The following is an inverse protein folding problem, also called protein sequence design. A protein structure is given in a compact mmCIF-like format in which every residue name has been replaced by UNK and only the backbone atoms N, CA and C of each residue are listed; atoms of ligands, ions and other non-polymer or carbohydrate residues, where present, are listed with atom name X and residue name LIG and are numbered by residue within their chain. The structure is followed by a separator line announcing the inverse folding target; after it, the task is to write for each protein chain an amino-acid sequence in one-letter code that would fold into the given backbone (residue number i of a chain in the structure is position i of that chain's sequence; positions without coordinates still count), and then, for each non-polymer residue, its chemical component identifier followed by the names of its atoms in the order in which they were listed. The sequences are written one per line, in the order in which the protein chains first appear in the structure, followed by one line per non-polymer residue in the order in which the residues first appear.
data_IF_088966502343
#
_entry.id   IF_088966502343
#
_cell.length_a   1.000
_cell.length_b   1.000
_cell.length_c   1.000
_cell.angle_alpha   90.00
_cell.angle_beta   90.00
_cell.angle_gamma   90.00
#
_symmetry.space_group_name_H-M   'P 1'
#
loop_
_entity.id
_entity.type
_entity.pdbx_description
1 polymer ?
#
# COMPACT_ATOMS: atom_id res chain seq x y z
N UNK A 1 0.28 -38.38 -17.23
CA UNK A 1 -0.76 -37.26 -16.67
C UNK A 1 -0.51 -36.17 -15.18
N UNK A 2 1.03 -36.48 -14.86
CA UNK A 2 1.25 -36.22 -14.27
C UNK A 2 1.96 -34.90 -14.20
N UNK A 3 2.49 -34.63 -15.87
CA UNK A 3 3.94 -33.20 -15.94
C UNK A 3 2.60 -32.12 -15.97
N UNK A 4 1.10 -32.36 -16.21
CA UNK A 4 -0.13 -31.32 -16.76
C UNK A 4 -0.21 -30.64 -14.99
N UNK A 5 -0.34 -31.35 -14.05
CA UNK A 5 -0.89 -30.53 -12.80
C UNK A 5 0.43 -29.87 -12.42
N UNK A 6 1.89 -30.66 -12.41
CA UNK A 6 3.20 -29.87 -12.09
C UNK A 6 3.60 -28.55 -13.05
N UNK A 7 2.91 -28.26 -14.46
CA UNK A 7 3.11 -27.24 -15.05
C UNK A 7 1.92 -26.60 -14.54
N UNK A 8 0.82 -27.00 -13.98
CA UNK A 8 0.10 -25.98 -13.68
C UNK A 8 0.19 -25.15 -12.44
N UNK A 9 0.58 -25.87 -11.21
CA UNK A 9 1.56 -25.64 -10.24
C UNK A 9 2.69 -24.55 -10.29
N UNK A 10 3.44 -24.82 -11.34
CA UNK A 10 4.66 -23.80 -11.58
C UNK A 10 4.20 -22.78 -12.24
N UNK A 11 3.43 -22.73 -13.59
CA UNK A 11 2.50 -21.18 -13.75
C UNK A 11 1.96 -20.75 -12.89
N UNK A 12 0.88 -20.77 -11.49
CA UNK A 12 0.31 -20.42 -10.66
C UNK A 12 1.30 -19.44 -9.77
N UNK A 13 2.29 -20.21 -9.55
CA UNK A 13 3.66 -20.11 -8.21
C UNK A 13 3.88 -18.77 -8.76
N UNK A 14 4.47 -18.90 -10.05
CA UNK A 14 5.14 -17.49 -10.72
C UNK A 14 3.93 -16.36 -10.67
N UNK A 15 2.77 -16.46 -11.11
CA UNK A 15 1.96 -15.55 -11.11
C UNK A 15 2.27 -14.80 -9.91
N UNK A 16 1.58 -15.48 -8.74
CA UNK A 16 1.56 -15.43 -7.49
C UNK A 16 2.71 -14.20 -7.09
N UNK A 17 4.41 -15.20 -7.54
CA UNK A 17 5.45 -14.00 -7.15
C UNK A 17 5.62 -12.92 -7.91
N UNK A 18 4.94 -13.08 -9.06
CA UNK A 18 4.97 -11.67 -9.91
C UNK A 18 3.76 -10.78 -9.23
N UNK A 19 3.02 -11.02 -9.09
CA UNK A 19 2.01 -9.75 -7.93
C UNK A 19 2.54 -9.65 -7.02
N UNK A 20 3.27 -10.13 -6.08
CA UNK A 20 4.20 -10.26 -4.72
C UNK A 20 5.24 -9.07 -5.00
N UNK A 21 5.91 -9.41 -5.94
CA UNK A 21 7.14 -8.59 -6.27
C UNK A 21 6.39 -7.29 -7.09
N UNK A 22 5.40 -7.11 -7.30
CA UNK A 22 4.80 -5.81 -8.48
C UNK A 22 4.04 -5.27 -7.16
N UNK A 23 3.42 -5.72 -5.83
CA UNK A 23 2.80 -5.19 -5.05
C UNK A 23 4.24 -4.27 -3.80
N UNK A 24 5.29 -5.10 -3.70
CA UNK A 24 6.61 -4.32 -3.05
C UNK A 24 6.84 -3.43 -3.97
N UNK A 25 7.05 -3.38 -5.05
CA UNK A 25 7.85 -2.24 -6.12
C UNK A 25 6.68 -1.03 -5.85
N UNK A 26 5.21 -1.31 -5.96
CA UNK A 26 4.56 -0.42 -6.10
C UNK A 26 4.35 0.40 -4.31
N UNK A 27 4.88 -0.58 -3.34
CA UNK A 27 5.08 0.11 -1.93
C UNK A 27 6.07 0.84 -1.83
N UNK A 28 7.76 0.44 -2.49
CA UNK A 28 8.43 0.74 -2.18
C UNK A 28 8.62 2.54 -2.34
N UNK A 29 8.55 3.25 -3.08
CA UNK A 29 8.35 4.66 -3.21
C UNK A 29 7.91 5.15 -2.35
N UNK A 30 6.38 4.68 -2.06
CA UNK A 30 5.80 5.04 -0.90
C UNK A 30 6.48 5.25 0.12
N UNK A 31 7.25 3.79 1.05
CA UNK A 31 7.53 3.63 2.22
C UNK A 31 9.08 5.06 2.25
N UNK A 32 9.73 5.11 1.09
CA UNK A 32 10.29 5.98 0.80
C UNK A 32 9.98 7.31 0.90
N UNK A 33 8.90 7.46 0.43
CA UNK A 33 8.18 8.79 0.73
C UNK A 33 8.10 9.14 2.23
N UNK A 34 7.86 8.12 3.11
CA UNK A 34 7.25 8.12 4.34
C UNK A 34 8.38 8.44 5.15
N UNK A 35 9.55 7.70 5.01
CA UNK A 35 11.02 7.87 5.48
C UNK A 35 11.38 9.26 5.14
N UNK A 36 11.32 9.66 4.12
CA UNK A 36 12.24 10.92 3.99
C UNK A 36 10.79 12.17 4.40
N UNK A 37 9.79 11.64 4.73
CA UNK A 37 8.78 12.53 5.65
C UNK A 37 8.73 12.46 7.32
N UNK A 38 9.28 11.70 7.85
CA UNK A 38 9.47 10.95 9.13
C UNK A 38 10.88 12.20 9.34
N UNK A 39 11.92 11.65 8.75
CA UNK A 39 13.32 12.75 8.88
C UNK A 39 13.04 13.46 9.12
N UNK A 40 12.00 14.49 7.84
CA UNK A 40 12.01 15.88 7.50
C UNK A 40 11.52 16.21 9.07
N UNK A 41 10.43 15.66 9.43
CA UNK A 41 9.63 15.88 10.73
C UNK A 41 10.44 15.93 11.84
N UNK A 42 11.26 15.08 12.00
CA UNK A 42 12.05 14.90 13.06
C UNK A 42 13.41 16.43 13.21
N UNK A 43 13.63 16.78 11.60
CA UNK A 43 15.24 17.26 12.10
C UNK A 43 14.11 18.75 12.13
N UNK A 44 13.42 19.17 11.73
CA UNK A 44 12.30 20.39 11.48
C UNK A 44 11.51 20.47 13.29
N UNK A 45 11.48 20.01 14.02
CA UNK A 45 10.80 19.74 15.30
C UNK A 45 10.69 21.16 15.88
N UNK A 46 9.53 21.89 16.18
CA UNK A 46 9.45 23.21 16.63
C UNK A 46 9.44 22.68 18.26
N UNK A 47 10.54 23.47 19.07
CA UNK A 47 10.73 23.59 20.58
C UNK A 47 9.04 23.88 21.31
N UNK A 48 8.49 25.12 20.92
CA UNK A 48 7.65 25.59 21.47
C UNK A 48 6.28 25.03 21.17
N UNK A 49 6.15 24.60 19.48
CA UNK A 49 4.48 24.09 19.32
C UNK A 49 4.42 22.98 19.57
N UNK A 50 3.97 22.05 20.67
CA UNK A 50 3.55 20.54 21.10
C UNK A 50 2.77 20.17 20.29
N UNK A 51 1.25 21.39 19.53
CA UNK A 51 0.12 20.71 19.40
C UNK A 51 0.54 20.57 17.25
N UNK A 52 1.68 21.08 17.22
CA UNK A 52 2.05 20.91 15.42
C UNK A 52 2.65 19.69 15.64
N UNK A 53 3.31 19.47 16.25
CA UNK A 53 4.42 18.26 16.25
C UNK A 53 3.43 17.04 16.51
N UNK A 54 2.55 17.41 17.59
CA UNK A 54 1.66 15.96 18.28
C UNK A 54 0.90 15.62 16.38
N UNK A 55 0.49 16.69 16.02
CA UNK A 55 -0.45 16.30 14.75
C UNK A 55 0.48 15.59 13.64
N UNK A 56 1.62 16.07 13.32
CA UNK A 56 2.70 15.88 12.34
C UNK A 56 2.71 14.51 12.83
N UNK A 57 3.26 14.07 14.00
CA UNK A 57 3.39 12.23 14.47
C UNK A 57 2.36 11.85 14.46
N UNK A 58 1.20 11.67 14.29
CA UNK A 58 0.00 11.52 14.37
C UNK A 58 -0.33 11.28 12.58
N UNK A 59 -0.15 11.83 11.88
CA UNK A 59 -0.39 12.04 10.37
C UNK A 59 0.71 11.01 10.01
N UNK A 60 1.77 10.64 10.23
CA UNK A 60 2.74 9.50 10.33
C UNK A 60 2.29 8.51 10.53
N UNK A 61 2.27 8.28 11.78
CA UNK A 61 1.35 7.57 12.11
C UNK A 61 0.28 6.50 11.41
N UNK A 62 -0.78 7.18 11.24
CA UNK A 62 -1.62 7.19 9.90
C UNK A 62 -1.18 6.51 8.73
N UNK A 63 -0.12 7.72 8.27
CA UNK A 63 -0.01 7.03 6.76
C UNK A 63 1.27 5.53 7.24
N UNK A 64 1.75 5.37 8.29
CA UNK A 64 2.30 4.23 8.27
C UNK A 64 1.79 2.63 8.07
N UNK A 65 0.42 2.65 8.90
CA UNK A 65 -0.82 1.89 9.39
C UNK A 65 -1.61 1.89 7.73
N UNK A 66 -1.84 3.17 6.91
CA UNK A 66 -2.27 2.90 5.69
C UNK A 66 -1.60 1.69 4.50
N UNK A 67 -0.37 2.34 4.59
CA UNK A 67 0.49 1.71 3.86
C UNK A 67 0.89 0.29 3.90
N UNK A 68 0.47 -0.30 5.49
CA UNK A 68 0.66 -1.75 5.74
C UNK A 68 -0.77 -2.26 5.49
N UNK A 69 -1.57 -1.67 6.31
CA UNK A 69 -3.33 -2.06 6.26
C UNK A 69 -3.60 -2.75 5.12
N UNK A 70 -3.76 -1.11 4.10
CA UNK A 70 -4.31 -1.55 2.98
C UNK A 70 -4.43 -2.46 1.90
N UNK A 71 -2.78 -2.66 1.57
CA UNK A 71 -2.48 -4.21 0.94
C UNK A 71 -2.85 -5.22 1.63
N UNK A 72 -2.70 -5.13 3.19
CA UNK A 72 -2.96 -6.46 3.78
C UNK A 72 -4.96 -7.21 3.71
N UNK A 73 -5.36 -5.67 3.73
CA UNK A 73 -7.13 -5.89 4.16
C UNK A 73 -7.59 -6.28 2.63
N UNK A 74 -6.87 -5.73 1.55
CA UNK A 74 -7.18 -6.29 -0.02
C UNK A 74 -6.84 -7.62 0.13
N UNK A 75 -5.58 -8.36 0.74
CA UNK A 75 -4.94 -9.82 0.52
C UNK A 75 -6.40 -10.56 1.19
N UNK A 76 -6.48 -10.17 2.22
CA UNK A 76 -7.73 -11.07 3.04
C UNK A 76 -9.14 -11.12 1.96
N UNK A 77 -9.49 -9.78 1.68
CA UNK A 77 -10.77 -9.76 1.17
C UNK A 77 -10.50 -10.82 -0.60
N UNK A 78 -9.26 -10.78 -0.81
CA UNK A 78 -8.61 -11.32 -2.18
C UNK A 78 -9.01 -13.39 -1.50
N UNK A 79 -8.09 -13.42 -0.49
CA UNK A 79 -8.35 -14.57 0.14
C UNK A 79 -9.99 -15.47 0.21
N UNK A 80 -10.55 -14.48 0.71
CA UNK A 80 -11.93 -14.57 1.63
C UNK A 80 -12.79 -15.04 0.32
N UNK A 81 -12.61 -13.98 -0.53
CA UNK A 81 -13.51 -14.06 -2.16
C UNK A 81 -13.34 -15.46 -2.94
N UNK A 82 -12.00 -15.57 -2.99
CA UNK A 82 -11.96 -17.18 -3.22
C UNK A 82 -12.01 -18.24 -2.83
N UNK A 83 -11.94 -18.56 -1.46
CA UNK A 83 -12.57 -19.36 -0.89
C UNK A 83 -13.85 -19.63 -0.56
N UNK A 84 -14.71 -18.50 -0.74
CA UNK A 84 -16.41 -18.78 -0.67
C UNK A 84 -16.54 -19.39 -1.78
N UNK A 85 -15.53 -18.93 -3.38
CA UNK A 85 -16.25 -19.38 -4.62
C UNK A 85 -15.43 -20.54 -4.92
N UNK A 86 -14.74 -21.44 -4.36
CA UNK A 86 -14.20 -22.24 -4.36
C UNK A 86 -12.82 -22.25 -5.40
N UNK A 87 -12.21 -20.94 -5.56
CA UNK A 87 -11.03 -20.96 -6.32
C UNK A 87 -9.64 -20.83 -5.68
N UNK A 88 -8.88 -20.88 -6.54
CA UNK A 88 -7.64 -20.87 -6.07
C UNK A 88 -7.29 -19.62 -5.09
N UNK A 89 -6.98 -19.55 -3.77
CA UNK A 89 -6.78 -18.78 -2.80
C UNK A 89 -5.43 -18.24 -3.16
N UNK A 90 -4.33 -18.57 -3.08
CA UNK A 90 -2.75 -18.14 -3.70
C UNK A 90 -2.90 -16.51 -4.62
N UNK A 91 -3.56 -17.07 -5.84
CA UNK A 91 -3.30 -16.25 -7.06
C UNK A 91 -4.51 -15.15 -6.17
N UNK A 92 -5.58 -15.47 -5.97
CA UNK A 92 -6.29 -14.29 -5.14
C UNK A 92 -6.48 -12.80 -4.65
N UNK A 93 -5.19 -13.87 -3.21
CA UNK A 93 -5.03 -13.09 -1.87
C UNK A 93 -3.90 -12.32 -2.43
N UNK A 94 -2.83 -12.95 -3.88
CA UNK A 94 -2.05 -11.60 -4.14
C UNK A 94 -2.73 -10.70 -5.04
N UNK A 95 -3.22 -11.28 -6.02
CA UNK A 95 -4.13 -10.13 -6.78
C UNK A 95 -4.87 -9.13 -5.75
N UNK A 96 -5.51 -9.33 -4.64
CA UNK A 96 -5.89 -8.46 -3.51
C UNK A 96 -5.03 -7.46 -2.98
N UNK A 97 -3.96 -7.91 -2.64
CA UNK A 97 -2.53 -7.50 -2.28
C UNK A 97 -2.47 -5.85 -2.78
N UNK A 98 -2.40 -6.73 -4.38
CA UNK A 98 -1.72 -5.66 -5.72
C UNK A 98 -2.59 -5.06 -5.63
N UNK A 99 -3.78 -4.80 -5.82
CA UNK A 99 -5.11 -4.07 -6.27
C UNK A 99 -5.34 -2.86 -4.82
N UNK A 100 -4.96 -3.54 -3.06
CA UNK A 100 -4.58 -2.43 -2.20
C UNK A 100 -3.67 -1.86 -2.30
N UNK A 101 -2.37 -1.83 -2.83
CA UNK A 101 -1.38 -0.86 -2.78
C UNK A 101 -1.74 -0.28 -4.08
N UNK A 102 -2.63 -0.37 -5.17
CA UNK A 102 -2.44 0.73 -6.05
C UNK A 102 -3.88 1.45 -5.88
N UNK A 103 -4.66 1.18 -4.74
CA UNK A 103 -5.86 1.58 -4.48
C UNK A 103 -5.01 2.83 -3.21
N UNK A 104 -4.00 2.58 -2.56
CA UNK A 104 -3.01 3.23 -2.07
C UNK A 104 -2.30 5.04 -2.91
N UNK A 105 -2.09 4.24 -4.24
CA UNK A 105 -1.78 5.55 -5.13
C UNK A 105 -2.71 6.40 -5.73
N UNK A 106 -3.51 5.43 -5.71
CA UNK A 106 -5.28 6.27 -6.38
C UNK A 106 -5.47 7.41 -4.78
N UNK A 107 -6.02 6.97 -3.95
CA UNK A 107 -6.36 8.10 -2.98
C UNK A 107 -5.19 9.20 -2.32
N UNK A 108 -3.98 8.33 -2.51
CA UNK A 108 -2.54 9.51 -2.57
C UNK A 108 -2.83 10.62 -3.66
N UNK A 109 -2.49 10.19 -5.06
CA UNK A 109 -2.72 11.39 -6.17
C UNK A 109 -4.30 12.03 -5.66
N UNK A 110 -5.40 11.41 -5.17
CA UNK A 110 -6.45 12.56 -4.66
C UNK A 110 -6.31 13.01 -3.79
N UNK A 111 -5.65 12.98 -2.79
CA UNK A 111 -5.41 13.39 -1.44
C UNK A 111 -4.61 14.73 -2.13
N UNK A 112 -3.53 14.40 -2.74
CA UNK A 112 -2.66 15.61 -3.72
C UNK A 112 -3.32 16.68 -4.60
N UNK A 113 -3.91 16.30 -5.29
CA UNK A 113 -4.72 16.83 -6.07
C UNK A 113 -5.67 17.94 -5.00
N UNK A 114 -6.40 17.38 -4.07
CA UNK A 114 -7.32 18.20 -2.96
C UNK A 114 -6.24 18.89 -2.33
N UNK A 115 -5.30 18.51 -1.84
CA UNK A 115 -4.68 19.45 -1.45
C UNK A 115 -3.88 20.68 -2.17
N UNK A 116 -3.22 20.02 -3.16
CA UNK A 116 -3.29 21.46 -4.37
C UNK A 116 -4.57 22.12 -4.79
N UNK A 117 -5.47 21.61 -4.75
CA UNK A 117 -6.71 22.95 -5.28
C UNK A 117 -7.38 23.64 -4.01
N UNK A 118 -6.67 23.05 -2.89
CA UNK A 118 -7.38 24.05 -1.54
C UNK A 118 -5.95 24.87 -1.75
N UNK A 119 -4.77 24.69 -2.43
CA UNK A 119 -3.49 26.29 -2.49
C UNK A 119 -4.31 27.22 -2.69
N UNK A 120 -4.37 28.52 -1.98
CA UNK A 120 -4.52 29.79 -2.37
C UNK A 120 -2.98 30.64 -3.04
N UNK A 121 -2.31 30.35 -3.67
CA UNK A 121 -1.28 30.88 -4.06
C UNK A 121 -1.38 32.65 -4.14
N UNK A 122 -1.04 32.59 -3.42
CA UNK A 122 -0.77 34.88 -3.42
C UNK A 122 0.33 34.68 -3.78
N UNK A 123 0.45 35.39 -5.15
CA UNK A 123 1.01 36.29 -5.55
C UNK A 123 1.57 37.83 -5.26
#
# INVERSE_FOLDING_TARGET
MTDSAAETARRTRRTVITFLVLTAVLLLPLLAGLWYAADDALQHKSTTDWRANHQTRKSLEHAAMLLVGVPLAGAACGWTGATVLGRRTGVATATGAMLGAFALWILGIAAFYIAFSNATFGF
#
